data_IF_010269415824
#
_entry.id   IF_010269415824
#
_cell.length_a   1.000
_cell.length_b   1.000
_cell.length_c   1.000
_cell.angle_alpha   90.00
_cell.angle_beta   90.00
_cell.angle_gamma   90.00
#
_symmetry.space_group_name_H-M   'P 1'
#
loop_
_entity.id
_entity.type
_entity.pdbx_description
1 polymer ?
#
# COMPACT_ATOMS: atom_id res chain seq x y z
N UNK A 1 -5.23 15.81 14.73
CA UNK A 1 -6.41 15.92 15.27
C UNK A 1 -6.03 15.37 17.22
N UNK A 2 -6.31 16.44 17.98
CA UNK A 2 -5.90 16.32 19.55
C UNK A 2 -6.73 15.19 20.05
N UNK A 3 -6.09 14.60 21.09
CA UNK A 3 -6.27 13.22 21.67
C UNK A 3 -7.95 13.29 22.24
N UNK A 4 -8.47 14.71 22.98
CA UNK A 4 -9.97 15.02 23.19
C UNK A 4 -10.36 14.70 22.18
N UNK A 5 -10.71 15.59 21.21
CA UNK A 5 -11.18 14.78 19.75
C UNK A 5 -11.44 13.86 19.51
N UNK A 6 -10.80 12.82 19.45
CA UNK A 6 -10.60 11.31 19.01
C UNK A 6 -11.74 10.98 20.12
N UNK A 7 -11.49 10.83 21.26
CA UNK A 7 -12.21 10.20 22.47
C UNK A 7 -13.76 10.73 22.20
N UNK A 8 -13.97 12.31 21.80
CA UNK A 8 -15.34 12.43 21.19
C UNK A 8 -15.66 11.81 20.20
N UNK A 9 -15.31 11.94 19.54
CA UNK A 9 -15.61 11.27 17.87
C UNK A 9 -15.99 9.69 18.13
N UNK A 10 -14.95 9.11 19.24
CA UNK A 10 -15.48 7.70 19.43
C UNK A 10 -16.64 7.37 20.00
N UNK A 11 -16.64 8.06 21.10
CA UNK A 11 -18.02 8.21 22.18
C UNK A 11 -19.73 8.65 20.89
N UNK A 12 -19.37 9.56 19.90
CA UNK A 12 -20.11 9.35 18.84
C UNK A 12 -20.12 8.38 17.92
N UNK A 13 -19.27 7.48 17.34
CA UNK A 13 -19.29 6.55 17.04
C UNK A 13 -20.08 5.50 17.42
N UNK A 14 -19.78 4.76 18.47
CA UNK A 14 -20.30 4.41 19.56
C UNK A 14 -21.86 4.36 19.24
N UNK A 15 -22.50 5.55 20.01
CA UNK A 15 -23.74 5.83 19.95
C UNK A 15 -24.31 5.39 18.07
N UNK A 16 -23.54 5.72 17.21
CA UNK A 16 -24.40 5.78 16.21
C UNK A 16 -24.44 4.02 15.55
N UNK A 17 -23.28 3.06 16.17
CA UNK A 17 -23.15 1.94 15.82
C UNK A 17 -24.13 1.15 16.84
N UNK A 18 -24.56 1.61 18.03
CA UNK A 18 -25.62 0.72 18.46
C UNK A 18 -26.93 1.78 18.06
N UNK A 19 -27.30 2.58 17.41
CA UNK A 19 -28.78 2.52 16.67
C UNK A 19 -28.69 2.03 15.58
N UNK A 20 -28.12 1.74 15.17
CA UNK A 20 -27.78 1.26 13.68
C UNK A 20 -27.89 -0.04 13.69
N UNK A 21 -27.45 -0.63 14.81
CA UNK A 21 -27.29 -2.26 15.31
C UNK A 21 -28.92 -2.67 15.54
N UNK A 22 -29.34 -1.84 16.60
CA UNK A 22 -30.58 -1.78 17.02
C UNK A 22 -31.64 -1.90 15.45
N UNK A 23 -31.27 -0.66 14.74
CA UNK A 23 -32.01 -0.73 13.70
C UNK A 23 -32.28 -2.32 13.05
N UNK A 24 -31.30 -2.70 13.28
CA UNK A 24 -31.04 -4.10 12.01
C UNK A 24 -31.86 -5.06 13.22
N UNK A 25 -32.06 -5.17 14.16
CA UNK A 25 -33.13 -6.57 14.93
C UNK A 25 -31.65 -6.82 15.43
N UNK A 26 -30.57 -6.30 15.80
CA UNK A 26 -29.86 -7.07 16.65
C UNK A 26 -29.31 -6.59 18.27
N UNK A 27 -29.68 -7.30 18.57
CA UNK A 27 -29.10 -7.99 20.58
C UNK A 27 -28.07 -6.87 20.70
N UNK A 28 -28.41 -5.44 21.45
CA UNK A 28 -26.99 -5.23 21.60
C UNK A 28 -26.84 -4.85 23.23
N UNK A 29 -26.16 -5.95 24.35
CA UNK A 29 -26.13 -5.72 25.53
C UNK A 29 -25.64 -4.15 25.73
N UNK A 30 -26.13 -4.20 27.26
CA UNK A 30 -25.55 -2.68 27.52
C UNK A 30 -24.10 -2.77 27.73
N UNK A 31 -23.11 -3.78 27.95
CA UNK A 31 -21.79 -4.06 27.81
C UNK A 31 -20.70 -3.54 26.65
N UNK A 32 -21.34 -3.21 25.50
CA UNK A 32 -21.29 -2.95 24.10
C UNK A 32 -20.28 -1.65 24.09
N UNK A 33 -19.13 -2.09 23.41
CA UNK A 33 -17.89 -1.50 23.17
C UNK A 33 -17.61 -1.39 21.78
N UNK A 34 -16.45 0.25 21.43
CA UNK A 34 -16.31 -0.66 20.14
C UNK A 34 -13.89 -0.23 20.69
N UNK A 35 -13.80 -1.62 20.44
CA UNK A 35 -12.40 -1.62 20.36
C UNK A 35 -11.07 -1.99 19.35
N UNK A 36 -10.11 -1.07 19.47
CA UNK A 36 -9.14 -0.81 17.71
C UNK A 36 -9.20 -2.12 16.78
N UNK A 37 -9.52 -2.17 15.65
CA UNK A 37 -9.02 -2.96 15.27
C UNK A 37 -7.51 -3.12 14.62
N UNK A 38 -7.11 -1.87 14.23
CA UNK A 38 -5.62 -1.82 13.93
C UNK A 38 -5.38 -0.43 14.17
N UNK A 39 -3.96 -0.41 14.44
CA UNK A 39 -2.78 0.80 14.98
C UNK A 39 -2.06 1.44 13.12
N UNK A 40 -3.15 1.94 12.76
CA UNK A 40 -2.73 2.37 11.14
C UNK A 40 -2.16 3.93 11.24
N UNK A 41 -1.63 4.51 10.57
CA UNK A 41 -0.89 5.92 10.36
C UNK A 41 -2.12 6.97 10.00
N UNK A 42 -3.12 6.13 9.56
CA UNK A 42 -4.21 7.15 9.01
C UNK A 42 -5.24 8.05 9.75
N UNK A 43 -5.73 8.74 9.40
CA UNK A 43 -6.66 9.68 10.61
C UNK A 43 -7.92 9.02 10.62
N UNK A 44 -7.86 7.51 9.50
CA UNK A 44 -9.03 6.72 9.62
C UNK A 44 -8.88 5.74 10.64
N UNK A 45 -10.01 5.39 11.60
CA UNK A 45 -9.60 4.55 12.34
C UNK A 45 -10.74 3.14 12.58
N UNK A 46 -10.27 2.23 12.64
CA UNK A 46 -11.11 0.90 12.55
C UNK A 46 -11.33 0.10 13.93
N UNK A 47 -12.78 0.26 14.15
CA UNK A 47 -13.30 -0.48 15.23
C UNK A 47 -13.64 -1.94 14.89
N UNK A 48 -14.05 -3.08 16.34
CA UNK A 48 -14.88 -4.38 15.90
C UNK A 48 -15.65 -3.67 17.26
N UNK A 49 -16.63 -4.19 17.49
CA UNK A 49 -17.96 -4.42 18.22
C UNK A 49 -16.67 -5.24 19.76
N UNK A 50 -17.33 -4.95 20.77
CA UNK A 50 -16.70 -6.00 22.01
C UNK A 50 -18.11 -6.14 22.87
N UNK A 51 -19.05 -7.08 22.95
CA UNK A 51 -19.99 -6.97 23.98
C UNK A 51 -19.51 -8.81 24.50
N UNK A 52 -20.49 -9.16 25.18
CA UNK A 52 -20.26 -10.30 25.87
C UNK A 52 -21.41 -11.45 25.47
N UNK A 53 -20.98 -12.68 25.40
CA UNK A 53 -22.14 -13.54 24.57
C UNK A 53 -21.73 -13.82 23.15
N UNK A 54 -22.40 -14.96 22.92
CA UNK A 54 -22.59 -15.57 21.31
C UNK A 54 -22.76 -14.13 20.35
N UNK A 55 -23.90 -13.58 20.78
CA UNK A 55 -24.25 -12.08 19.65
C UNK A 55 -23.03 -11.18 19.39
N UNK A 56 -22.53 -11.15 20.68
CA UNK A 56 -21.15 -9.77 20.77
C UNK A 56 -20.03 -10.50 19.78
N UNK A 57 -20.19 -11.77 20.00
CA UNK A 57 -18.67 -12.46 19.39
C UNK A 57 -19.32 -12.64 17.77
N UNK A 58 -20.93 -12.47 17.44
CA UNK A 58 -20.79 -12.49 16.00
C UNK A 58 -20.74 -11.32 15.18
N UNK A 59 -21.24 -10.28 16.37
CA UNK A 59 -21.18 -8.98 15.54
C UNK A 59 -19.89 -8.65 15.45
N UNK A 60 -18.50 -8.88 15.69
CA UNK A 60 -16.94 -8.78 15.86
C UNK A 60 -16.86 -9.05 15.06
N UNK A 61 -16.86 -10.95 14.70
CA UNK A 61 -16.61 -11.39 13.30
C UNK A 61 -17.11 -10.49 12.02
N UNK A 62 -18.34 -10.14 12.14
CA UNK A 62 -19.29 -9.36 10.62
C UNK A 62 -19.02 -8.12 10.43
N UNK A 63 -18.77 -7.20 11.32
CA UNK A 63 -18.56 -5.66 11.17
C UNK A 63 -17.51 -5.01 11.57
N UNK A 64 -16.96 -4.18 11.04
CA UNK A 64 -15.81 -2.67 11.20
C UNK A 64 -16.51 -1.85 11.46
N UNK A 65 -16.24 -0.97 12.32
CA UNK A 65 -16.75 0.31 12.52
C UNK A 65 -15.82 1.46 12.22
N UNK A 66 -15.83 1.97 11.38
CA UNK A 66 -14.59 3.18 10.53
C UNK A 66 -15.44 4.58 11.27
N UNK A 67 -14.19 4.84 11.87
CA UNK A 67 -14.25 6.31 11.91
C UNK A 67 -13.27 7.30 11.05
N UNK A 68 -13.53 8.04 9.78
CA UNK A 68 -12.98 8.70 8.87
C UNK A 68 -13.58 10.44 8.69
N UNK A 69 -12.57 10.95 9.64
CA UNK A 69 -13.20 12.41 9.68
C UNK A 69 -13.26 13.06 8.73
N UNK A 70 -14.60 13.33 8.02
CA UNK A 70 -14.19 14.19 6.37
C UNK A 70 -13.67 15.58 6.69
N UNK A 71 -12.85 16.01 7.58
CA UNK A 71 -12.08 17.34 7.56
C UNK A 71 -10.63 16.84 6.99
N UNK A 72 -10.18 15.41 7.29
CA UNK A 72 -8.94 15.13 6.83
C UNK A 72 -8.99 13.80 5.93
N UNK A 73 -10.56 13.14 5.75
CA UNK A 73 -10.37 11.86 4.58
C UNK A 73 -11.81 12.12 4.24
N UNK A 74 -11.33 11.46 2.88
CA UNK A 74 -11.99 11.52 1.42
C UNK A 74 -13.10 10.42 1.28
N UNK A 75 -13.89 10.88 2.34
CA UNK A 75 -15.06 9.59 2.36
C UNK A 75 -15.94 9.27 1.27
N UNK A 76 -16.48 10.17 0.38
CA UNK A 76 -16.72 9.96 -0.93
C UNK A 76 -15.97 9.22 -2.06
N UNK A 77 -14.58 9.74 -2.30
CA UNK A 77 -13.74 9.14 -2.74
C UNK A 77 -13.54 6.85 -2.10
N UNK A 78 -13.41 6.85 -1.07
CA UNK A 78 -13.01 5.54 -0.83
C UNK A 78 -14.35 5.17 -1.09
N UNK A 79 -15.77 5.45 -0.94
CA UNK A 79 -16.93 4.29 -1.23
C UNK A 79 -16.94 4.49 -3.23
N UNK A 80 -16.65 5.65 -3.89
CA UNK A 80 -16.81 5.19 -5.36
C UNK A 80 -15.79 3.95 -5.95
N UNK A 81 -14.39 4.64 -5.23
CA UNK A 81 -13.64 3.71 -5.03
C UNK A 81 -13.73 2.11 -4.97
N UNK A 82 -14.29 2.00 -3.90
CA UNK A 82 -14.94 0.56 -3.62
C UNK A 82 -15.97 0.02 -4.41
N UNK A 83 -16.98 0.58 -5.14
CA UNK A 83 -17.61 0.30 -5.51
C UNK A 83 -17.36 0.31 -7.27
N UNK A 84 -16.65 0.97 -7.96
CA UNK A 84 -15.40 0.52 -8.89
C UNK A 84 -14.36 -1.22 -8.68
N UNK A 85 -14.13 -1.29 -7.83
CA UNK A 85 -13.25 -2.44 -7.31
C UNK A 85 -13.98 -3.19 -7.41
N UNK A 86 -15.37 -3.11 -6.88
CA UNK A 86 -16.66 -4.51 -6.67
C UNK A 86 -17.09 -4.56 -7.89
N UNK A 87 -17.51 -4.07 -9.04
CA UNK A 87 -17.77 -3.86 -10.17
C UNK A 87 -16.64 -4.78 -10.90
N UNK A 88 -15.35 -4.47 -10.89
CA UNK A 88 -14.70 -5.21 -11.46
C UNK A 88 -14.41 -6.95 -10.46
N UNK A 89 -15.63 -7.23 -9.75
CA UNK A 89 -15.18 -8.16 -9.50
C UNK A 89 -14.06 -8.30 -8.64
N UNK A 90 -13.36 -7.30 -7.73
CA UNK A 90 -12.24 -7.25 -6.51
C UNK A 90 -13.56 -7.76 -5.19
N UNK A 91 -12.81 -8.48 -4.75
CA UNK A 91 -13.05 -8.73 -3.59
C UNK A 91 -12.94 -7.50 -2.46
N UNK A 92 -14.10 -6.67 -2.04
CA UNK A 92 -13.29 -5.23 -1.47
C UNK A 92 -14.71 -5.55 -0.09
N UNK A 93 -14.60 -5.06 0.86
CA UNK A 93 -15.41 -5.15 2.32
C UNK A 93 -16.75 -4.16 1.96
N UNK A 94 -17.77 -5.12 1.87
CA UNK A 94 -19.65 -4.12 2.02
C UNK A 94 -19.58 -3.34 2.77
N UNK A 95 -20.14 -2.35 2.46
CA UNK A 95 -20.73 -1.17 3.33
C UNK A 95 -22.15 -1.45 3.27
N UNK A 96 -22.26 -1.69 4.79
CA UNK A 96 -23.59 -2.08 5.19
C UNK A 96 -24.38 -0.50 5.73
N UNK A 97 -23.85 0.45 5.97
CA UNK A 97 -24.40 1.72 6.49
C UNK A 97 -22.66 2.66 6.30
N UNK A 98 -23.44 3.84 5.94
CA UNK A 98 -22.91 5.28 5.86
C UNK A 98 -23.42 6.17 6.26
N UNK A 99 -22.34 7.55 7.41
CA UNK A 99 -23.09 8.56 7.38
C UNK A 99 -21.90 9.53 7.02
N UNK A 100 -21.56 10.21 6.04
CA UNK A 100 -20.53 11.13 5.30
C UNK A 100 -20.22 12.48 6.15
N UNK A 101 -21.54 12.63 6.66
CA UNK A 101 -21.53 13.98 7.36
C UNK A 101 -20.68 13.72 8.58
N UNK A 102 -20.99 12.71 9.36
CA UNK A 102 -19.80 12.47 10.51
C UNK A 102 -19.01 11.85 10.21
N UNK A 103 -18.52 10.98 9.24
CA UNK A 103 -17.41 10.06 8.42
C UNK A 103 -17.63 8.82 9.36
N UNK A 104 -18.77 8.43 9.60
CA UNK A 104 -18.98 7.12 10.01
C UNK A 104 -19.29 5.78 9.01
N UNK A 105 -19.02 4.56 8.59
CA UNK A 105 -19.29 3.94 7.98
C UNK A 105 -18.72 2.76 8.95
N UNK A 106 -20.01 1.33 8.52
CA UNK A 106 -20.01 -0.36 8.83
C UNK A 106 -19.90 -0.89 7.92
N UNK A 107 -18.81 -1.67 8.04
CA UNK A 107 -18.08 -2.30 7.07
C UNK A 107 -17.77 -3.78 7.05
N UNK A 108 -17.97 -4.51 6.21
CA UNK A 108 -17.19 -5.97 6.95
C UNK A 108 -16.06 -5.94 7.42
N UNK A 109 -16.14 -6.93 8.01
CA UNK A 109 -15.04 -8.09 8.48
C UNK A 109 -14.36 -8.83 7.83
N UNK A 110 -13.19 -8.24 7.21
CA UNK A 110 -12.05 -9.70 6.69
C UNK A 110 -11.67 -10.90 7.67
N UNK A 111 -11.66 -10.27 8.82
CA UNK A 111 -10.91 -10.74 9.88
C UNK A 111 -9.30 -10.29 10.09
N UNK A 112 -8.48 -11.39 10.82
CA UNK A 112 -7.03 -10.85 10.45
C UNK A 112 -6.14 -11.63 10.03
N UNK A 113 -6.43 -12.22 8.92
CA UNK A 113 -5.11 -13.29 8.13
C UNK A 113 -4.65 -12.55 7.14
N UNK A 114 -3.91 -11.28 7.72
CA UNK A 114 -2.99 -10.45 6.53
C UNK A 114 -2.21 -11.84 5.47
N UNK A 115 -2.40 -11.43 4.15
CA UNK A 115 -1.39 -12.14 3.27
C UNK A 115 0.00 -11.94 3.53
N UNK A 116 0.57 -11.09 4.22
CA UNK A 116 2.19 -11.58 4.67
C UNK A 116 2.46 -12.39 5.87
N UNK A 117 1.11 -12.32 6.74
CA UNK A 117 1.59 -13.71 7.97
C UNK A 117 1.30 -15.11 7.03
N UNK A 118 0.26 -15.02 5.87
CA UNK A 118 0.42 -16.53 5.43
C UNK A 118 1.52 -16.51 4.45
N UNK A 119 2.48 -15.77 3.42
CA UNK A 119 3.68 -15.60 3.12
C UNK A 119 4.99 -16.51 3.77
N UNK A 120 4.76 -16.05 5.39
CA UNK A 120 5.38 -16.65 5.94
C UNK A 120 5.60 -17.98 6.39
N UNK A 121 4.32 -18.36 6.65
CA UNK A 121 4.25 -20.05 6.47
C UNK A 121 3.63 -20.69 5.59
N UNK A 122 3.10 -20.23 4.92
CA UNK A 122 3.13 -21.78 3.90
C UNK A 122 4.29 -21.92 3.28
N UNK A 123 4.22 -23.23 2.38
CA UNK A 123 5.17 -23.88 1.78
C UNK A 123 4.86 -23.42 0.32
N UNK A 124 6.01 -23.60 -0.06
CA UNK A 124 6.86 -22.61 -1.60
C UNK A 124 5.13 -22.70 -2.71
N UNK A 125 4.77 -23.86 -2.56
CA UNK A 125 3.72 -24.48 -3.61
C UNK A 125 2.59 -23.24 -3.40
N UNK A 126 2.04 -23.11 -2.25
CA UNK A 126 0.92 -22.61 -1.72
C UNK A 126 1.39 -21.52 -1.70
N UNK A 127 2.58 -20.37 -1.43
CA UNK A 127 3.09 -19.15 -1.96
C UNK A 127 2.57 -18.76 -3.33
N UNK A 128 2.88 -19.61 -3.89
CA UNK A 128 3.03 -19.76 -5.62
C UNK A 128 1.77 -19.49 -6.05
N UNK A 129 0.47 -20.26 -5.35
CA UNK A 129 -0.45 -20.13 -5.69
C UNK A 129 -1.27 -18.71 -4.97
N UNK A 130 -0.63 -18.30 -3.91
CA UNK A 130 -1.43 -16.97 -2.96
C UNK A 130 -1.19 -16.01 -4.25
N UNK A 131 0.45 -16.00 -4.72
CA UNK A 131 0.90 -14.71 -4.98
C UNK A 131 0.03 -14.67 -6.69
N UNK A 132 0.09 -16.06 -7.22
CA UNK A 132 -1.02 -15.96 -8.50
C UNK A 132 -2.35 -15.25 -8.39
N UNK A 133 -3.21 -15.39 -7.69
CA UNK A 133 -4.28 -15.24 -7.51
C UNK A 133 -4.38 -13.32 -6.84
N UNK A 134 -3.33 -13.02 -6.18
CA UNK A 134 -2.80 -11.71 -6.20
C UNK A 134 -2.70 -10.84 -7.58
N UNK A 135 -1.94 -11.36 -8.03
CA UNK A 135 -1.63 -11.07 -9.72
C UNK A 135 -2.45 -11.12 -10.63
N UNK A 136 -3.71 -12.14 -10.29
CA UNK A 136 -5.08 -12.23 -11.03
C UNK A 136 -6.09 -10.85 -10.61
N UNK A 137 -5.95 -10.65 -9.43
CA UNK A 137 -6.50 -9.58 -9.09
C UNK A 137 -6.02 -8.34 -9.10
N UNK A 138 -5.21 -7.72 -9.60
CA UNK A 138 -4.58 -7.06 -10.01
C UNK A 138 -4.63 -6.64 -11.64
N UNK A 139 -4.79 -7.76 -12.68
CA UNK A 139 -5.27 -7.96 -13.94
C UNK A 139 -6.70 -7.17 -13.31
N UNK A 140 -7.43 -7.71 -12.48
CA UNK A 140 -9.26 -7.67 -12.19
C UNK A 140 -9.12 -5.64 -12.08
N UNK A 141 -8.21 -5.50 -11.67
CA UNK A 141 -7.91 -3.96 -11.10
C UNK A 141 -7.88 -3.15 -12.73
N UNK A 142 -6.98 -3.74 -13.36
CA UNK A 142 -6.28 -2.63 -14.86
C UNK A 142 -8.13 -2.91 -15.55
N UNK A 143 -8.83 -3.72 -15.43
CA UNK A 143 -10.14 -3.75 -16.28
C UNK A 143 -10.91 -1.85 -15.79
N UNK A 144 -10.75 -1.45 -15.29
CA UNK A 144 -11.43 -0.58 -14.79
C UNK A 144 -11.30 0.69 -15.41
N UNK A 145 -12.25 1.41 -16.24
CA UNK A 145 -11.98 2.24 -17.62
C UNK A 145 -11.54 2.85 -17.13
N UNK A 146 -11.23 3.87 -18.20
CA UNK A 146 -10.07 5.52 -17.96
C UNK A 146 -10.93 6.64 -17.65
N UNK A 147 -11.80 6.22 -18.28
CA UNK A 147 -13.32 7.30 -17.83
C UNK A 147 -13.79 7.78 -16.55
N UNK A 148 -13.37 6.87 -15.73
CA UNK A 148 -13.57 7.05 -14.21
C UNK A 148 -12.50 8.27 -13.59
N UNK A 149 -13.07 9.12 -13.07
CA UNK A 149 -12.10 10.57 -12.72
C UNK A 149 -11.34 10.26 -11.32
N UNK A 150 -10.52 9.03 -11.61
CA UNK A 150 -9.11 8.64 -11.13
C UNK A 150 -8.28 9.82 -11.09
N UNK A 151 -7.57 10.26 -10.17
CA UNK A 151 -6.19 11.16 -10.38
C UNK A 151 -5.15 10.93 -11.08
N UNK A 152 -4.64 11.18 -12.18
CA UNK A 152 -3.38 10.96 -12.95
C UNK A 152 -2.42 10.58 -12.31
N UNK A 153 -1.41 9.94 -12.20
CA UNK A 153 -0.23 9.65 -11.71
C UNK A 153 0.99 10.03 -11.95
N UNK A 154 0.68 11.67 -12.50
CA UNK A 154 1.14 12.26 -13.69
C UNK A 154 3.09 13.10 -13.11
N UNK A 155 3.63 13.41 -13.46
CA UNK A 155 5.17 13.98 -13.32
C UNK A 155 5.21 14.12 -11.95
N UNK A 156 4.10 15.34 -11.80
CA UNK A 156 3.97 16.45 -10.63
C UNK A 156 3.95 15.15 -9.30
N UNK A 157 3.06 14.16 -9.65
CA UNK A 157 2.51 13.24 -8.28
C UNK A 157 3.97 12.69 -7.68
N UNK A 158 4.65 12.29 -8.99
CA UNK A 158 5.45 10.92 -9.10
C UNK A 158 6.55 11.95 -8.74
N UNK A 159 7.44 13.11 -9.32
CA UNK A 159 8.48 13.88 -8.86
C UNK A 159 8.70 14.54 -7.32
N UNK A 160 6.92 14.27 -6.44
CA UNK A 160 6.50 15.09 -5.33
C UNK A 160 7.14 13.55 -4.70
N UNK A 161 6.66 12.56 -4.99
CA UNK A 161 6.85 11.53 -3.94
C UNK A 161 8.37 10.95 -4.12
N UNK A 162 9.09 11.21 -4.88
CA UNK A 162 10.54 10.51 -4.71
C UNK A 162 11.11 12.07 -4.14
N UNK A 163 11.04 12.90 -3.79
CA UNK A 163 10.94 14.14 -3.07
C UNK A 163 11.49 13.77 -1.79
N UNK A 164 10.86 13.13 -1.36
CA UNK A 164 10.15 12.36 0.18
C UNK A 164 12.07 11.71 0.28
N UNK A 165 12.44 10.87 -0.57
CA UNK A 165 14.01 10.39 -0.75
C UNK A 165 14.76 11.79 -0.08
N UNK A 166 14.91 12.63 -0.79
CA UNK A 166 16.42 13.52 -0.24
C UNK A 166 15.97 13.97 0.88
N UNK A 167 14.60 14.78 0.92
CA UNK A 167 14.05 15.30 2.45
C UNK A 167 14.40 14.80 3.63
N UNK A 168 13.95 13.43 3.56
CA UNK A 168 13.71 12.92 4.27
C UNK A 168 14.13 11.74 5.29
N UNK A 169 14.44 11.10 3.87
CA UNK A 169 15.55 9.99 4.45
C UNK A 169 16.98 10.29 4.31
N UNK A 170 17.44 10.96 3.38
CA UNK A 170 19.30 11.40 3.42
C UNK A 170 19.17 12.42 4.50
N UNK A 171 18.49 13.58 4.42
CA UNK A 171 18.41 15.09 4.86
C UNK A 171 18.33 14.66 6.14
N UNK A 172 16.97 14.37 6.57
CA UNK A 172 16.55 13.77 8.07
C UNK A 172 16.99 12.78 9.07
N UNK A 173 16.95 12.09 8.36
CA UNK A 173 17.27 10.39 9.00
C UNK A 173 18.20 10.00 9.12
N UNK A 174 19.30 10.35 7.77
CA UNK A 174 20.43 9.80 7.47
C UNK A 174 21.15 11.21 8.10
N UNK A 175 21.05 12.40 8.17
CA UNK A 175 21.70 13.81 8.29
C UNK A 175 22.65 14.13 7.66
N UNK A 176 22.45 13.83 6.40
CA UNK A 176 23.54 13.82 5.27
C UNK A 176 23.00 15.21 4.28
N UNK A 177 24.28 15.88 4.23
CA UNK A 177 24.18 17.35 3.19
C UNK A 177 24.96 16.67 1.97
N UNK A 178 23.89 16.62 1.31
CA UNK A 178 23.87 16.59 -0.34
C UNK A 178 24.96 17.68 -0.94
N UNK A 179 25.80 17.54 -1.32
CA UNK A 179 26.55 18.58 -2.68
C UNK A 179 25.61 18.75 -3.76
N UNK A 180 25.77 19.79 -4.86
CA UNK A 180 25.49 19.92 -5.64
C UNK A 180 25.25 18.84 -7.20
N UNK A 181 26.44 18.25 -7.21
CA UNK A 181 26.60 17.04 -8.03
C UNK A 181 25.97 15.97 -7.60
N UNK A 182 25.58 15.62 -6.40
CA UNK A 182 24.97 14.48 -5.70
C UNK A 182 23.26 14.98 -5.85
N UNK A 183 22.45 16.22 -5.95
CA UNK A 183 21.72 16.66 -6.12
C UNK A 183 21.34 16.62 -7.48
N UNK A 184 21.93 16.72 -8.42
CA UNK A 184 21.87 16.98 -10.12
C UNK A 184 21.62 15.55 -10.74
N UNK A 185 22.33 14.75 -9.55
CA UNK A 185 22.37 13.27 -9.90
C UNK A 185 20.77 12.53 -9.47
N UNK A 186 20.34 12.86 -8.29
CA UNK A 186 19.22 12.39 -7.67
C UNK A 186 18.05 13.10 -8.73
N UNK A 187 18.28 14.26 -9.31
CA UNK A 187 17.24 14.82 -10.44
C UNK A 187 17.37 14.27 -11.11
N UNK A 188 18.52 13.98 -12.01
CA UNK A 188 18.92 13.27 -13.24
C UNK A 188 17.79 11.74 -13.23
N UNK A 189 18.09 11.10 -12.06
CA UNK A 189 17.44 9.57 -12.08
C UNK A 189 15.96 9.53 -12.08
N UNK A 190 15.55 10.77 -11.12
CA UNK A 190 14.02 11.24 -11.27
C UNK A 190 13.28 11.44 -12.63
N UNK A 191 13.94 12.30 -13.56
CA UNK A 191 13.81 12.06 -14.81
C UNK A 191 13.09 11.19 -15.56
N UNK A 192 14.62 10.63 -15.49
CA UNK A 192 14.22 8.75 -15.95
C UNK A 192 13.53 7.93 -15.37
N UNK A 193 13.19 8.35 -14.08
CA UNK A 193 12.19 6.71 -13.69
C UNK A 193 10.77 7.17 -14.11
N UNK A 194 10.58 8.67 -13.93
CA UNK A 194 9.24 9.54 -14.13
C UNK A 194 8.88 9.00 -16.02
N UNK A 195 9.87 9.47 -16.86
CA UNK A 195 9.98 9.17 -18.54
C UNK A 195 9.17 7.99 -18.63
N UNK A 196 10.09 6.36 -17.75
CA UNK A 196 9.79 4.86 -17.45
C UNK A 196 8.24 4.61 -17.28
N UNK A 197 7.64 5.67 -16.26
CA UNK A 197 6.62 5.38 -15.60
C UNK A 197 5.66 5.70 -16.85
N UNK A 198 5.90 7.32 -17.51
CA UNK A 198 4.57 7.55 -18.57
C UNK A 198 4.82 7.08 -19.93
N UNK A 199 6.02 5.91 -20.38
CA UNK A 199 6.11 5.06 -21.16
C UNK A 199 4.83 3.94 -21.29
N UNK A 200 5.08 3.75 -19.98
CA UNK A 200 3.69 2.51 -19.72
C UNK A 200 2.65 2.72 -19.75
N UNK A 201 1.72 1.40 -20.61
CA UNK A 201 0.42 1.65 -20.49
C UNK A 201 -0.05 2.37 -18.85
N UNK A 202 -0.98 3.15 -19.01
CA UNK A 202 -1.78 3.71 -17.85
C UNK A 202 -2.90 2.76 -17.84
N UNK A 203 -3.15 2.18 -16.65
CA UNK A 203 -4.39 1.43 -15.93
C UNK A 203 -4.64 2.08 -14.28
N UNK A 204 -5.67 1.82 -13.97
CA UNK A 204 -6.22 1.78 -12.22
C UNK A 204 -4.78 1.03 -11.97
N UNK A 205 -4.50 1.92 -10.74
CA UNK A 205 -3.38 1.56 -9.67
C UNK A 205 -3.75 1.69 -8.47
N UNK A 206 -3.68 0.95 -7.84
CA UNK A 206 -4.27 0.94 -5.88
C UNK A 206 -3.28 1.72 -5.06
N UNK A 207 -1.68 1.65 -5.65
CA UNK A 207 -0.50 2.43 -4.95
C UNK A 207 0.17 1.44 -3.79
N UNK A 208 -0.83 1.01 -3.09
CA UNK A 208 -0.49 0.33 -1.80
C UNK A 208 -0.56 -1.37 -1.81
N UNK A 209 -0.59 -1.97 -3.06
CA UNK A 209 -1.13 -3.68 -3.06
C UNK A 209 0.07 -4.03 -2.49
N UNK A 210 0.36 -3.87 -1.51
CA UNK A 210 1.47 -5.06 -1.09
C UNK A 210 0.75 -6.23 -0.09
N UNK A 211 1.34 -6.97 1.01
CA UNK A 211 0.97 -8.02 1.49
C UNK A 211 0.31 -7.75 2.69
N UNK A 212 0.53 -6.38 3.53
CA UNK A 212 0.09 -5.68 4.76
C UNK A 212 -1.74 -5.38 4.09
N UNK A 213 -1.65 -5.40 2.96
CA UNK A 213 -3.53 -4.76 2.78
C UNK A 213 -4.04 -5.49 1.87
N UNK A 214 -3.19 -7.01 1.51
CA UNK A 214 -4.60 -8.25 1.44
C UNK A 214 -4.69 -9.47 2.40
N UNK A 215 -5.82 -9.62 2.45
CA UNK A 215 -6.72 -10.51 3.27
C UNK A 215 -6.90 -11.82 2.79
N UNK A 216 -5.99 -12.58 3.49
CA UNK A 216 -6.93 -14.35 2.81
C UNK A 216 -8.08 -14.80 3.58
N UNK A 217 -9.31 -14.52 2.94
CA UNK A 217 -10.23 -15.38 3.51
C UNK A 217 -10.55 -16.51 3.99
N UNK A 218 -11.56 -16.97 4.54
CA UNK A 218 -11.67 -18.03 4.87
C UNK A 218 -11.94 -19.02 3.88
N UNK A 219 -12.67 -18.62 2.81
CA UNK A 219 -12.99 -19.51 1.48
C UNK A 219 -11.80 -19.35 0.82
N UNK A 220 -10.64 -18.66 1.17
CA UNK A 220 -9.42 -18.82 0.24
C UNK A 220 -9.30 -17.62 -0.89
N UNK A 221 -10.36 -16.78 -0.78
CA UNK A 221 -9.96 -15.47 -1.52
C UNK A 221 -9.11 -14.38 -1.32
N UNK A 222 -8.38 -13.59 -1.69
CA UNK A 222 -8.42 -12.27 -1.27
C UNK A 222 -9.17 -11.26 -1.36
N UNK A 223 -9.14 -10.48 0.00
CA UNK A 223 -9.74 -9.78 0.02
C UNK A 223 -8.90 -8.16 -0.05
N UNK A 224 -9.38 -7.18 -0.30
CA UNK A 224 -8.24 -6.38 -0.90
C UNK A 224 -8.65 -5.10 -0.01
N UNK A 225 -7.47 -4.14 0.61
CA UNK A 225 -8.09 -3.02 1.43
C UNK A 225 -6.97 -1.97 1.34
N UNK A 226 -7.55 -0.82 1.95
CA UNK A 226 -7.00 0.33 1.90
C UNK A 226 -6.24 1.15 0.42
N UNK A 227 -7.41 1.04 -0.24
CA UNK A 227 -7.97 1.15 -1.85
C UNK A 227 -8.12 2.90 -2.11
N UNK A 228 -8.26 3.57 -1.01
CA UNK A 228 -9.03 5.19 -1.46
C UNK A 228 -8.30 6.04 -1.93
N UNK A 229 -6.88 5.90 -2.26
CA UNK A 229 -5.58 6.13 -2.73
C UNK A 229 -5.11 5.92 -4.13
N UNK A 230 -6.41 5.64 -4.95
CA UNK A 230 -6.22 4.79 -6.09
C UNK A 230 -6.11 6.08 -7.55
N UNK A 231 -4.84 5.83 -8.07
CA UNK A 231 -4.92 6.68 -9.05
C UNK A 231 -4.79 5.63 -10.53
N UNK A 232 -4.81 6.40 -11.69
CA UNK A 232 -4.75 6.25 -12.86
C UNK A 232 -2.96 6.45 -13.74
N UNK A 233 -2.52 5.16 -13.95
CA UNK A 233 -0.51 5.02 -13.51
C UNK A 233 -0.43 3.86 -13.74
N UNK A 234 1.41 3.50 -14.09
CA UNK A 234 2.13 2.88 -15.39
C UNK A 234 1.58 1.08 -14.37
N UNK A 235 1.17 0.55 -15.69
CA UNK A 235 0.56 -0.90 -15.68
C UNK A 235 1.73 -1.73 -14.64
N UNK A 236 2.85 -1.76 -14.63
CA UNK A 236 4.22 -2.58 -13.31
C UNK A 236 3.63 -1.78 -12.05
N UNK A 237 3.18 -1.11 -11.32
CA UNK A 237 3.18 -0.17 -10.19
C UNK A 237 2.75 -1.36 -9.00
N UNK A 238 1.68 -1.71 -9.05
CA UNK A 238 1.01 -2.56 -8.51
C UNK A 238 1.87 -4.48 -8.23
N UNK A 239 2.20 -4.32 -9.50
CA UNK A 239 3.00 -5.56 -9.49
C UNK A 239 4.32 -5.36 -8.82
N UNK A 240 4.70 -4.35 -8.62
CA UNK A 240 6.02 -3.81 -7.84
C UNK A 240 5.96 -3.95 -6.34
N UNK A 241 4.49 -3.52 -6.33
CA UNK A 241 4.06 -3.36 -5.01
C UNK A 241 3.60 -4.74 -4.24
N UNK A 242 3.58 -5.92 -5.18
CA UNK A 242 3.53 -7.03 -4.50
C UNK A 242 4.86 -8.10 -4.58
N UNK A 243 5.53 -7.98 -5.76
CA UNK A 243 6.83 -8.97 -6.15
C UNK A 243 8.01 -8.05 -5.26
N UNK A 244 7.68 -6.55 -5.18
CA UNK A 244 8.96 -6.15 -4.26
C UNK A 244 8.66 -5.32 -3.32
N UNK A 245 7.89 -6.08 -2.45
CA UNK A 245 7.31 -5.73 -1.28
C UNK A 245 8.27 -5.23 0.09
N UNK A 246 8.28 -4.26 0.34
CA UNK A 246 8.89 -3.50 1.95
C UNK A 246 8.93 -4.66 2.86
N UNK A 247 7.97 -5.67 2.97
CA UNK A 247 7.85 -6.26 4.15
C UNK A 247 7.96 -7.77 3.41
N UNK A 248 8.41 -8.44 2.75
CA UNK A 248 9.11 -9.59 2.51
C UNK A 248 9.77 -10.04 1.31
N UNK A 249 10.38 -10.19 1.06
CA UNK A 249 11.75 -10.73 0.05
C UNK A 249 11.52 -11.61 -0.49
N UNK A 250 11.15 -11.54 -1.99
CA UNK A 250 10.95 -12.88 -3.19
C UNK A 250 12.39 -12.92 -3.85
N UNK A 251 13.23 -14.25 -4.08
CA UNK A 251 14.13 -14.52 -4.58
C UNK A 251 13.89 -13.81 -6.54
N UNK A 252 15.00 -13.18 -6.75
CA UNK A 252 15.29 -12.28 -8.00
C UNK A 252 14.65 -13.01 -9.50
N UNK A 253 14.93 -14.51 -9.30
CA UNK A 253 15.24 -15.12 -10.30
C UNK A 253 13.31 -15.32 -10.42
N UNK A 254 12.21 -15.58 -9.11
CA UNK A 254 11.02 -15.90 -8.78
C UNK A 254 10.87 -15.00 -9.14
N UNK A 255 10.70 -13.53 -9.07
CA UNK A 255 10.39 -12.22 -9.65
C UNK A 255 10.37 -12.16 -10.98
N UNK A 256 11.46 -12.18 -11.75
CA UNK A 256 11.59 -12.29 -13.54
C UNK A 256 10.87 -13.39 -13.69
N UNK A 257 10.60 -14.81 -12.94
CA UNK A 257 9.54 -15.21 -13.77
C UNK A 257 8.03 -15.13 -13.47
N UNK A 258 7.66 -14.24 -12.42
CA UNK A 258 6.21 -14.07 -12.20
C UNK A 258 6.40 -12.46 -13.06
N UNK A 259 7.14 -11.37 -13.45
CA UNK A 259 7.22 -10.32 -14.01
C UNK A 259 6.54 -11.01 -15.57
N UNK A 260 7.23 -11.90 -15.88
CA UNK A 260 7.06 -12.21 -17.56
C UNK A 260 5.72 -13.09 -17.72
N UNK A 261 5.07 -14.09 -16.47
CA UNK A 261 3.84 -14.67 -16.24
C UNK A 261 2.75 -13.46 -16.34
N UNK A 262 3.06 -12.27 -15.43
CA UNK A 262 1.67 -11.08 -15.64
C UNK A 262 1.78 -10.70 -17.29
N UNK A 263 3.16 -10.53 -17.68
CA UNK A 263 3.32 -9.83 -18.81
C UNK A 263 2.34 -10.64 -20.02
N UNK A 264 2.45 -12.05 -19.64
CA UNK A 264 2.14 -12.81 -20.66
C UNK A 264 0.37 -12.78 -20.79
N UNK A 265 0.11 -12.89 -19.81
CA UNK A 265 -1.21 -13.08 -18.95
C UNK A 265 -2.23 -11.64 -19.68
N UNK A 266 -1.50 -10.17 -19.63
CA UNK A 266 -2.03 -9.68 -19.89
C UNK A 266 -2.37 -9.29 -21.80
N UNK A 267 -1.12 -9.52 -21.97
CA UNK A 267 -0.85 -9.68 -23.79
C UNK A 267 -2.35 -10.48 -24.07
N UNK A 268 -2.72 -11.78 -23.71
CA UNK A 268 -3.38 -12.95 -24.14
C UNK A 268 -5.06 -12.43 -23.43
N UNK A 269 -4.91 -11.27 -22.97
CA UNK A 269 -6.26 -10.44 -22.48
C UNK A 269 -6.39 -9.44 -23.29
N UNK A 270 -5.44 -9.48 -24.05
CA UNK A 270 -5.28 -8.10 -25.71
C UNK A 270 -5.39 -6.68 -24.34
N UNK A 271 -5.08 -6.67 -22.88
CA UNK A 271 -4.63 -5.50 -22.40
C UNK A 271 -3.60 -4.84 -22.59
N UNK A 272 -2.11 -5.72 -22.72
CA UNK A 272 -1.04 -5.00 -23.06
C UNK A 272 -0.96 -5.09 -24.88
N UNK A 273 0.32 -3.68 -25.05
CA UNK A 273 0.49 -3.79 -26.57
C UNK A 273 1.12 -5.19 -26.52
N UNK A 274 2.20 -5.36 -27.90
CA UNK A 274 3.14 -6.62 -27.96
C UNK A 274 4.60 -5.73 -27.41
N UNK A 275 4.58 -5.95 -26.13
CA UNK A 275 5.64 -5.30 -25.58
C UNK A 275 6.72 -6.81 -24.85
N UNK A 276 7.97 -6.72 -25.52
CA UNK A 276 8.55 -7.81 -25.28
C UNK A 276 9.51 -8.09 -23.84
N UNK A 277 9.57 -9.28 -23.36
CA UNK A 277 10.21 -9.42 -21.99
C UNK A 277 10.85 -8.30 -21.60
N UNK A 278 12.07 -8.09 -22.44
CA UNK A 278 13.02 -7.48 -21.42
C UNK A 278 12.78 -5.91 -21.32
N UNK A 279 11.49 -5.19 -22.27
CA UNK A 279 11.13 -3.74 -21.75
C UNK A 279 10.19 -3.61 -20.42
N UNK A 280 9.34 -4.96 -20.35
CA UNK A 280 8.39 -4.95 -19.64
C UNK A 280 9.11 -5.33 -18.53
N UNK A 281 10.25 -6.10 -18.30
CA UNK A 281 10.86 -6.24 -17.32
C UNK A 281 12.24 -5.08 -16.54
N UNK A 282 12.66 -3.85 -17.46
CA UNK A 282 12.80 -2.88 -17.04
C UNK A 282 12.14 -1.74 -16.65
N UNK A 283 10.38 -1.78 -17.26
CA UNK A 283 9.73 -1.04 -16.34
C UNK A 283 9.47 -1.46 -15.29
N UNK A 284 8.92 -2.13 -14.88
CA UNK A 284 8.90 -2.87 -13.88
C UNK A 284 9.88 -2.66 -12.88
N UNK A 285 11.32 -3.11 -12.90
CA UNK A 285 12.32 -2.63 -12.00
C UNK A 285 12.65 -1.08 -12.07
N UNK A 286 12.51 -0.10 -12.91
CA UNK A 286 12.55 1.30 -13.19
C UNK A 286 11.54 1.50 -12.20
N UNK A 287 10.40 1.07 -12.15
CA UNK A 287 8.98 1.18 -11.34
C UNK A 287 9.22 0.95 -9.89
N UNK A 288 10.23 0.23 -9.53
CA UNK A 288 10.54 -0.30 -8.52
C UNK A 288 11.48 0.69 -7.77
N UNK A 289 12.26 1.20 -8.48
CA UNK A 289 13.03 2.38 -7.63
C UNK A 289 12.83 3.59 -7.30
N UNK A 290 11.62 3.83 -8.50
CA UNK A 290 10.91 4.67 -8.18
C UNK A 290 9.89 4.98 -7.05
N UNK A 291 9.34 3.65 -6.55
CA UNK A 291 8.19 3.03 -5.25
C UNK A 291 9.45 2.99 -4.38
N UNK A 292 10.57 2.50 -4.54
CA UNK A 292 10.94 2.31 -3.01
C UNK A 292 11.80 3.80 -2.65
N UNK A 293 12.45 4.92 -3.70
CA UNK A 293 12.84 6.40 -3.28
C UNK A 293 11.76 6.29 -2.45
N UNK A 294 10.44 6.67 -2.95
CA UNK A 294 9.28 7.09 -2.28
C UNK A 294 9.02 6.41 -0.67
N UNK A 295 8.87 4.75 -0.49
CA UNK A 295 9.08 4.38 0.65
C UNK A 295 10.12 4.66 1.45
N UNK A 296 11.31 4.54 1.20
CA UNK A 296 12.51 4.75 2.39
C UNK A 296 12.19 6.55 2.46
N UNK A 297 11.62 7.55 1.62
CA UNK A 297 11.00 8.77 2.24
C UNK A 297 10.03 8.71 3.23
N UNK A 298 8.53 8.17 3.06
CA UNK A 298 7.72 7.88 3.55
C UNK A 298 7.86 6.96 5.47
N UNK A 299 8.80 6.10 5.12
CA UNK A 299 9.06 5.32 6.45
C UNK A 299 9.97 6.56 7.41
N UNK A 300 10.96 7.23 6.49
CA UNK A 300 11.64 8.19 7.68
C UNK A 300 10.91 9.27 7.91
N UNK A 301 9.52 9.80 7.19
CA UNK A 301 8.58 10.96 7.92
C UNK A 301 7.98 10.27 8.73
N UNK A 302 7.33 9.11 8.56
CA UNK A 302 6.59 8.62 9.73
C UNK A 302 7.20 8.12 11.20
N UNK A 303 8.95 8.04 10.91
CA UNK A 303 9.35 7.78 12.10
C UNK A 303 9.53 9.52 13.35
N UNK A 304 10.08 10.49 12.07
CA UNK A 304 10.33 11.68 12.42
C UNK A 304 9.02 12.56 12.76
N UNK A 305 8.48 12.36 12.14
CA UNK A 305 6.84 13.43 12.52
C UNK A 305 6.10 12.99 13.09
N UNK A 306 5.70 11.73 12.57
CA UNK A 306 4.37 10.86 13.48
C UNK A 306 4.80 9.79 14.92
N UNK A 307 6.73 9.71 14.98
CA UNK A 307 6.92 8.67 15.93
C UNK A 307 6.75 8.00 15.57
N UNK A 308 6.60 7.20 14.49
CA UNK A 308 6.16 5.66 14.25
C UNK A 308 7.48 4.84 13.99
N UNK A 309 8.14 4.07 14.70
CA UNK A 309 9.90 4.04 14.32
C UNK A 309 10.21 2.80 14.05
N UNK A 310 8.28 1.65 13.90
CA UNK A 310 8.33 1.02 13.28
C UNK A 310 8.71 0.39 11.76
N UNK A 311 8.71 1.37 11.23
CA UNK A 311 8.86 1.62 9.87
C UNK A 311 10.08 1.13 9.11
N UNK A 312 10.93 2.23 10.17
CA UNK A 312 12.82 2.09 9.77
C UNK A 312 13.30 0.71 9.51
N UNK A 313 12.72 -0.35 10.09
CA UNK A 313 13.12 -1.43 10.32
C UNK A 313 12.83 -2.09 8.86
N UNK A 314 12.15 -1.38 8.00
CA UNK A 314 11.84 -2.13 6.24
C UNK A 314 13.00 -1.07 5.56
N UNK A 315 13.47 -0.50 5.83
CA UNK A 315 14.52 0.74 4.91
C UNK A 315 15.21 0.04 4.28
N UNK A 316 16.30 -0.70 5.43
CA UNK A 316 17.60 -2.35 4.88
C UNK A 316 17.13 -2.72 3.71
N UNK A 317 15.70 -3.45 3.67
CA UNK A 317 15.54 -4.22 2.58
C UNK A 317 15.14 -3.21 1.05
N UNK A 318 14.49 -2.12 1.31
CA UNK A 318 14.25 -1.16 0.70
C UNK A 318 15.17 -0.45 -0.70
N UNK A 319 16.35 -0.73 0.53
CA UNK A 319 17.77 0.09 -0.21
C UNK A 319 18.29 -1.21 -1.11
N UNK A 320 18.57 -2.50 -0.68
CA UNK A 320 18.49 -3.26 -1.62
C UNK A 320 18.33 -3.88 -2.54
N UNK A 321 16.78 -3.72 -2.43
CA UNK A 321 15.94 -3.36 -3.65
C UNK A 321 17.05 -2.60 -5.05
N UNK A 322 16.61 -1.39 -4.16
CA UNK A 322 17.47 -0.28 -5.48
C UNK A 322 18.56 -0.38 -5.47
N UNK A 323 19.89 -0.86 -4.84
CA UNK A 323 20.94 -1.18 -5.26
C UNK A 323 21.32 -2.62 -6.34
N UNK A 324 20.88 -3.09 -5.86
CA UNK A 324 20.24 -4.37 -6.49
C UNK A 324 19.83 -4.41 -8.41
N UNK A 325 18.64 -3.48 -8.13
CA UNK A 325 18.25 -2.70 -9.42
C UNK A 325 19.30 -1.84 -10.38
N UNK A 326 19.86 -0.80 -9.76
CA UNK A 326 21.05 0.01 -10.46
C UNK A 326 22.49 -0.77 -10.69
N UNK A 327 22.41 -2.31 -10.23
CA UNK A 327 23.51 -3.19 -11.39
C UNK A 327 23.11 -3.42 -12.36
N UNK A 328 21.82 -3.88 -12.60
CA UNK A 328 21.36 -4.05 -13.43
C UNK A 328 21.37 -3.19 -15.46
N UNK A 329 21.46 -2.15 -14.85
CA UNK A 329 21.16 -1.03 -15.63
C UNK A 329 22.28 0.23 -15.76
N UNK A 330 22.71 0.33 -17.16
CA UNK A 330 23.88 1.34 -17.12
C UNK A 330 23.36 2.25 -16.82
N UNK A 331 22.74 2.70 -16.87
CA UNK A 331 22.08 4.60 -16.60
C UNK A 331 21.79 4.28 -15.07
N UNK A 332 21.63 3.72 -14.61
CA UNK A 332 21.62 3.70 -13.18
C UNK A 332 22.58 3.84 -12.37
N UNK A 333 24.02 3.29 -12.62
CA UNK A 333 25.03 2.91 -12.44
C UNK A 333 25.65 3.86 -11.44
N UNK A 334 26.09 5.04 -12.17
CA UNK A 334 26.48 6.12 -11.26
C UNK A 334 25.53 6.48 -10.14
N UNK A 335 24.26 6.39 -9.93
CA UNK A 335 23.89 6.32 -8.99
C UNK A 335 23.57 5.37 -7.71
N UNK A 336 23.32 4.05 -8.29
CA UNK A 336 24.02 2.42 -7.33
C UNK A 336 25.28 3.04 -6.72
N UNK A 337 26.14 3.25 -7.33
CA UNK A 337 27.80 3.44 -6.85
C UNK A 337 27.31 4.65 -5.87
N UNK A 338 26.72 5.79 -5.83
CA UNK A 338 26.48 6.90 -5.15
C UNK A 338 26.06 6.15 -3.44
N UNK A 339 25.15 5.53 -4.18
CA UNK A 339 24.27 4.75 -3.13
C UNK A 339 24.83 3.76 -1.72
N UNK A 340 25.57 2.74 -2.58
CA UNK A 340 26.76 2.11 -1.72
C UNK A 340 27.84 3.13 -1.52
N UNK A 341 28.54 3.77 -1.83
CA UNK A 341 29.29 4.38 -1.27
C UNK A 341 29.22 5.82 -0.11
N UNK A 342 27.86 6.33 -0.15
CA UNK A 342 27.83 7.02 0.51
C UNK A 342 26.17 6.90 1.38
N UNK A 343 25.38 6.35 1.11
CA UNK A 343 23.85 5.86 1.31
C UNK A 343 23.91 4.92 2.71
N UNK A 344 24.65 3.80 1.74
CA UNK A 344 24.52 2.63 3.02
C UNK A 344 24.99 2.94 4.24
N UNK A 345 26.53 3.00 4.11
CA UNK A 345 27.53 3.24 5.26
C UNK A 345 26.48 3.83 6.19
N UNK A 346 26.16 5.31 5.88
CA UNK A 346 25.37 6.16 6.62
C UNK A 346 23.97 5.61 6.99
N UNK A 347 23.61 4.76 6.28
CA UNK A 347 22.25 4.10 6.94
C UNK A 347 22.55 2.83 7.99
N UNK A 348 23.65 2.03 7.65
CA UNK A 348 24.23 1.09 8.31
C UNK A 348 24.77 1.75 10.10
N UNK A 349 25.41 3.10 9.83
CA UNK A 349 25.40 3.68 11.31
C UNK A 349 24.25 4.03 12.16
N UNK A 350 22.68 4.46 11.67
CA UNK A 350 21.80 4.66 12.20
C UNK A 350 21.26 3.28 12.87
N UNK A 351 21.32 2.23 12.56
CA UNK A 351 20.87 0.56 12.77
C UNK A 351 22.12 0.36 13.95
N UNK A 352 22.85 0.84 14.01
CA UNK A 352 23.97 0.29 14.77
C UNK A 352 23.71 0.80 15.99
N UNK A 353 23.31 2.28 16.67
CA UNK A 353 23.13 3.02 17.29
C UNK A 353 21.77 2.81 18.04
N UNK A 354 20.72 2.05 17.62
CA UNK A 354 19.58 2.27 17.22
C UNK A 354 19.42 0.65 18.35
N UNK A 355 20.39 -0.31 18.41
CA UNK A 355 20.59 -1.69 19.00
C UNK A 355 21.92 -1.41 19.90
N UNK A 356 22.22 -0.52 20.46
CA UNK A 356 23.43 -0.29 21.35
C UNK A 356 22.26 0.56 22.66
#
# INVERSE_FOLDING_TARGET
MQENEKAERLLKLKAWAQDLLIALEKAVGEDFQLVPASDDASFRRYFRASAAGDEGMLMSRKYVFVDAPPTHENNQAFLLIRDLLALAGVRVPEIYASDLESGYMMIENFGDQLCLASLEKLEDIDKRALIRRAMAVIAQMQFIADEVVLPVYDRSLLGSEMNLFAEWFVGRQLKLKLTDEEIAEIERIKGLLIESAREQSQVFVHRDFHSRNLMVLADGELGVIDFQDAVFGPVTYDLVSLLKDCYYRFPREEVCNRVEEFRLMLQREGRLPDIDSDTFLKWFDLMGVQRHLKCAGIFSRLNIRDGKSRYLGDIPLVMEYIVETCAHYPELAAFGLWLERRIVPALNDVFSKEVS
#
